data_IF_198038952852
#
_entry.id   IF_198038952852
#
_cell.length_a   1.000
_cell.length_b   1.000
_cell.length_c   1.000
_cell.angle_alpha   90.00
_cell.angle_beta   90.00
_cell.angle_gamma   90.00
#
_symmetry.space_group_name_H-M   'P 1'
#
loop_
_entity.id
_entity.type
_entity.pdbx_description
1 polymer ?
#
# COMPACT_ATOMS: atom_id res chain seq x y z
N UNK A 1 -39.02 -54.84 29.90
CA UNK A 1 -39.48 -54.67 28.87
C UNK A 1 -39.65 -52.99 28.49
N UNK A 2 -38.83 -52.60 27.29
CA UNK A 2 -38.52 -50.69 27.02
C UNK A 2 -38.85 -49.74 28.21
N UNK A 3 -37.61 -49.60 27.26
CA UNK A 3 -36.39 -48.17 26.85
C UNK A 3 -37.66 -46.88 27.23
N UNK A 4 -36.80 -45.80 26.99
CA UNK A 4 -36.37 -44.46 26.70
C UNK A 4 -37.27 -43.26 27.06
N UNK A 5 -36.34 -42.38 26.78
CA UNK A 5 -35.28 -41.88 26.73
C UNK A 5 -35.31 -40.20 27.26
N UNK A 6 -33.94 -39.81 27.98
CA UNK A 6 -34.10 -38.14 28.27
C UNK A 6 -33.59 -37.59 27.35
N UNK A 7 -34.49 -36.04 26.95
CA UNK A 7 -33.65 -35.07 25.63
C UNK A 7 -33.50 -33.85 26.09
N UNK A 8 -32.24 -33.77 27.15
CA UNK A 8 -31.69 -32.57 27.13
C UNK A 8 -31.27 -31.83 26.19
N UNK A 9 -32.71 -30.85 25.78
CA UNK A 9 -31.85 -29.96 24.73
C UNK A 9 -31.04 -28.73 25.25
N UNK A 10 -29.92 -28.74 24.49
CA UNK A 10 -28.33 -28.09 24.87
C UNK A 10 -28.78 -26.98 23.38
N UNK A 11 -29.59 -25.98 24.09
CA UNK A 11 -29.48 -24.88 23.61
C UNK A 11 -28.31 -24.60 22.81
N UNK A 12 -27.79 -24.34 21.96
CA UNK A 12 -26.60 -23.76 21.28
C UNK A 12 -26.82 -22.49 20.68
N UNK A 13 -26.56 -21.48 21.63
CA UNK A 13 -26.35 -20.16 21.73
C UNK A 13 -25.22 -19.98 20.51
N UNK A 14 -25.84 -19.65 19.54
CA UNK A 14 -24.91 -19.40 17.96
C UNK A 14 -24.81 -18.17 18.59
N UNK A 15 -23.32 -17.98 18.83
CA UNK A 15 -22.94 -16.94 18.98
C UNK A 15 -22.38 -16.33 17.72
N UNK A 16 -23.12 -15.22 17.18
CA UNK A 16 -23.05 -14.73 16.00
C UNK A 16 -21.59 -14.02 15.99
N UNK A 17 -20.60 -15.28 15.21
CA UNK A 17 -18.90 -14.48 14.62
C UNK A 17 -19.39 -14.23 13.62
N UNK A 18 -20.09 -12.23 14.07
CA UNK A 18 -19.68 -10.83 13.43
C UNK A 18 -18.37 -10.74 13.30
N UNK A 19 -17.55 -10.83 11.83
CA UNK A 19 -16.85 -10.01 11.07
C UNK A 19 -15.56 -10.55 10.25
N UNK A 20 -16.10 -11.65 9.49
CA UNK A 20 -15.50 -11.45 8.20
C UNK A 20 -15.80 -10.36 7.29
N UNK A 21 -14.27 -9.69 7.41
CA UNK A 21 -14.56 -8.93 6.01
C UNK A 21 -14.13 -7.07 6.23
N UNK A 22 -12.84 -6.87 7.10
CA UNK A 22 -12.53 -5.83 7.17
C UNK A 22 -12.28 -5.65 5.10
N UNK A 23 -12.48 -5.05 4.65
CA UNK A 23 -12.23 -4.77 3.18
C UNK A 23 -10.94 -4.12 2.97
N UNK A 24 -10.42 -4.09 1.97
CA UNK A 24 -9.09 -3.30 1.65
C UNK A 24 -9.40 -2.10 1.85
N UNK A 25 -8.55 -0.92 2.36
CA UNK A 25 -8.79 0.36 2.11
C UNK A 25 -8.27 1.01 0.93
N UNK A 26 -8.74 2.13 -0.14
CA UNK A 26 -8.06 2.90 -1.23
C UNK A 26 -7.65 3.57 -0.73
N UNK A 27 -6.38 3.84 -1.12
CA UNK A 27 -5.34 4.97 -0.39
C UNK A 27 -5.32 5.80 -1.40
N UNK A 28 -5.34 7.43 -1.19
CA UNK A 28 -5.68 8.54 -1.88
C UNK A 28 -4.44 9.38 -1.74
N UNK A 29 -3.66 9.54 -2.33
CA UNK A 29 -2.03 10.45 -2.10
C UNK A 29 -2.82 11.56 -2.43
N UNK A 30 -3.30 12.90 -1.10
CA UNK A 30 -3.54 13.65 -1.30
C UNK A 30 -2.76 14.62 -0.44
N UNK A 31 -2.87 15.96 -0.27
CA UNK A 31 -2.06 17.06 0.90
C UNK A 31 -2.39 16.50 2.55
N UNK A 32 -3.21 16.21 2.38
CA UNK A 32 -3.43 16.21 4.16
C UNK A 32 -2.46 14.41 4.43
N UNK A 33 -2.60 13.05 3.58
CA UNK A 33 -1.53 12.00 3.43
C UNK A 33 -0.36 12.12 3.10
N UNK A 34 0.44 13.10 2.32
CA UNK A 34 1.33 13.38 1.39
C UNK A 34 1.73 14.81 2.09
N UNK A 35 3.08 14.83 2.51
CA UNK A 35 3.92 16.24 2.72
C UNK A 35 5.07 15.83 2.39
N UNK A 36 5.59 17.15 1.78
CA UNK A 36 6.73 17.36 1.28
C UNK A 36 7.97 16.95 2.92
N UNK A 37 9.11 15.87 2.57
CA UNK A 37 9.94 15.29 3.19
C UNK A 37 10.56 16.09 4.24
N UNK A 38 11.20 15.64 5.19
CA UNK A 38 11.61 16.66 6.19
C UNK A 38 13.10 16.44 5.95
N UNK A 39 13.66 17.73 6.44
CA UNK A 39 15.46 16.64 6.41
C UNK A 39 15.82 15.41 7.07
N UNK A 40 14.61 15.37 7.94
CA UNK A 40 15.24 13.61 9.10
C UNK A 40 14.48 12.78 8.73
N UNK A 41 13.20 12.78 7.82
CA UNK A 41 12.31 11.75 6.74
C UNK A 41 14.00 11.87 5.33
N UNK A 42 14.19 12.57 4.90
CA UNK A 42 15.32 12.93 3.92
C UNK A 42 16.71 11.68 4.36
N UNK A 43 16.77 11.51 5.19
CA UNK A 43 18.35 11.20 5.92
C UNK A 43 17.73 9.56 6.45
N UNK A 44 16.31 9.10 6.26
CA UNK A 44 16.17 7.71 6.17
C UNK A 44 16.18 7.28 5.12
N UNK A 45 16.65 7.85 3.81
CA UNK A 45 16.30 7.09 2.09
C UNK A 45 17.92 6.80 2.39
N UNK A 46 18.05 5.98 1.24
CA UNK A 46 19.47 5.82 0.30
C UNK A 46 19.81 7.29 -0.23
N UNK A 47 20.73 7.54 0.49
CA UNK A 47 21.24 8.81 0.39
C UNK A 47 21.60 9.12 -1.04
N UNK A 48 22.54 8.56 -2.05
CA UNK A 48 22.80 9.05 -2.96
C UNK A 48 22.04 8.66 -4.61
N UNK A 49 21.20 7.38 -4.04
CA UNK A 49 20.22 7.90 -5.17
C UNK A 49 18.85 8.71 -5.22
N UNK A 50 18.89 9.36 -3.78
CA UNK A 50 17.58 10.20 -3.16
C UNK A 50 18.16 11.71 -3.50
N UNK A 51 19.59 11.65 -3.54
CA UNK A 51 19.26 13.00 -3.19
C UNK A 51 18.98 14.04 -4.31
N UNK A 52 19.41 14.11 -5.74
CA UNK A 52 18.91 14.70 -6.95
C UNK A 52 17.55 15.64 -6.54
N UNK A 53 16.81 14.56 -5.80
CA UNK A 53 15.28 14.25 -6.11
C UNK A 53 15.07 15.33 -4.81
N UNK A 54 15.85 15.24 -3.40
CA UNK A 54 15.18 16.17 -2.36
C UNK A 54 14.51 17.22 -2.08
N UNK A 55 13.65 17.72 -3.38
CA UNK A 55 12.65 18.97 -3.34
C UNK A 55 11.57 18.25 -3.35
N UNK A 56 11.56 17.49 -4.48
CA UNK A 56 10.51 16.53 -4.37
C UNK A 56 9.91 15.25 -4.28
N UNK A 57 10.44 15.21 -3.15
CA UNK A 57 9.87 13.97 -2.57
C UNK A 57 8.98 14.42 -1.42
N UNK A 58 8.42 13.60 -1.59
CA UNK A 58 7.26 12.84 0.20
C UNK A 58 7.11 12.03 0.67
N UNK A 59 6.77 12.42 1.89
CA UNK A 59 6.02 11.58 2.68
C UNK A 59 4.46 11.05 3.06
N UNK A 60 4.17 9.69 2.61
CA UNK A 60 2.99 9.81 2.59
C UNK A 60 2.20 8.90 4.04
N UNK A 61 1.59 9.22 5.05
CA UNK A 61 0.89 8.88 6.03
C UNK A 61 0.06 7.76 6.13
N UNK A 62 0.24 6.49 6.50
CA UNK A 62 -0.79 5.32 5.82
C UNK A 62 -1.32 4.82 7.08
N UNK A 63 -2.96 4.96 7.64
CA UNK A 63 -3.45 5.09 8.84
C UNK A 63 -4.45 3.85 8.60
N UNK A 64 -5.04 3.73 9.20
CA UNK A 64 -5.93 2.09 9.85
C UNK A 64 -7.27 3.49 9.21
N UNK A 65 -7.23 4.51 9.94
CA UNK A 65 -8.99 5.31 10.25
C UNK A 65 -7.88 6.76 10.58
N UNK A 66 -8.95 7.83 10.36
CA UNK A 66 -8.05 9.04 10.17
C UNK A 66 -7.90 9.62 12.12
N UNK A 67 -7.84 8.74 13.11
CA UNK A 67 -7.45 9.10 14.38
C UNK A 67 -6.39 8.47 14.25
N UNK A 68 -5.99 7.37 13.67
CA UNK A 68 -5.13 6.21 14.51
C UNK A 68 -3.49 6.76 13.65
N UNK A 69 -2.48 6.71 14.65
CA UNK A 69 -1.49 7.46 14.54
C UNK A 69 -0.79 6.20 12.61
N UNK A 70 0.10 7.00 11.96
CA UNK A 70 0.55 6.27 10.60
C UNK A 70 1.09 5.04 11.34
N UNK A 71 0.93 3.97 10.30
CA UNK A 71 1.71 2.52 10.75
C UNK A 71 2.39 1.80 9.58
N UNK A 72 2.39 2.73 8.73
CA UNK A 72 3.16 2.64 7.23
C UNK A 72 3.72 3.93 7.05
N UNK A 73 5.00 4.40 6.70
CA UNK A 73 5.32 5.73 5.61
C UNK A 73 5.36 5.11 4.06
N UNK A 74 4.98 5.87 2.87
CA UNK A 74 5.33 6.13 1.75
C UNK A 74 6.97 6.86 1.56
N UNK A 75 7.63 6.83 1.42
CA UNK A 75 8.38 8.02 0.66
C UNK A 75 8.52 7.56 -0.46
N UNK A 76 8.29 8.35 -1.42
CA UNK A 76 8.55 8.88 -3.28
C UNK A 76 8.89 10.08 -3.72
N UNK A 77 9.10 9.74 -4.76
CA UNK A 77 9.86 11.17 -6.09
C UNK A 77 8.17 11.52 -6.68
N UNK A 78 7.88 12.38 -6.26
CA UNK A 78 6.64 13.64 -7.20
C UNK A 78 6.93 13.98 -8.08
N UNK A 79 6.93 13.09 -9.50
CA UNK A 79 7.82 13.17 -10.83
C UNK A 79 7.20 14.51 -10.97
N UNK A 80 5.68 15.30 -11.20
CA UNK A 80 5.32 16.64 -11.75
C UNK A 80 6.10 17.56 -10.78
N UNK A 81 6.50 17.51 -9.11
CA UNK A 81 7.00 18.02 -8.71
C UNK A 81 8.27 18.30 -8.71
N UNK A 82 9.31 17.51 -9.06
CA UNK A 82 10.48 17.19 -9.75
C UNK A 82 10.75 17.81 -11.32
N UNK A 83 9.95 17.44 -12.04
CA UNK A 83 10.13 17.98 -13.06
C UNK A 83 9.22 19.20 -13.74
N UNK A 84 8.59 19.91 -12.59
CA UNK A 84 8.49 21.54 -12.17
C UNK A 84 9.67 22.28 -12.28
N UNK A 85 10.64 21.70 -12.32
CA UNK A 85 12.10 22.59 -11.24
C UNK A 85 12.91 22.28 -12.14
N UNK A 86 12.69 21.45 -13.59
CA UNK A 86 14.02 21.08 -14.99
C UNK A 86 13.20 22.50 -15.57
N UNK A 87 13.96 22.75 -16.72
CA UNK A 87 14.22 23.00 -18.00
C UNK A 87 13.38 22.16 -19.20
N UNK A 88 12.33 22.96 -19.99
CA UNK A 88 12.00 22.19 -20.86
C UNK A 88 12.99 21.29 -22.05
N UNK A 89 12.90 19.76 -22.30
CA UNK A 89 13.55 19.11 -23.10
C UNK A 89 14.47 18.46 -22.42
N UNK A 90 14.77 18.85 -21.03
CA UNK A 90 15.58 17.53 -20.01
C UNK A 90 15.20 16.12 -20.26
N UNK A 91 16.55 16.14 -20.08
CA UNK A 91 16.94 13.89 -20.36
C UNK A 91 16.08 13.43 -19.14
N UNK A 92 14.93 12.48 -19.83
CA UNK A 92 14.36 11.52 -18.71
C UNK A 92 15.51 10.86 -17.05
N UNK A 93 15.37 11.09 -16.19
CA UNK A 93 15.66 10.35 -15.33
C UNK A 93 15.42 9.03 -14.62
N UNK A 94 15.93 8.45 -14.31
CA UNK A 94 15.29 7.37 -13.63
C UNK A 94 15.37 7.47 -12.02
N UNK A 95 14.15 7.43 -11.53
CA UNK A 95 13.73 8.10 -10.36
C UNK A 95 13.73 6.73 -9.24
N UNK A 96 14.83 6.92 -7.83
CA UNK A 96 14.25 5.74 -6.87
C UNK A 96 12.75 5.26 -6.58
N UNK A 97 12.60 4.01 -6.90
CA UNK A 97 11.26 3.09 -6.44
C UNK A 97 11.23 3.82 -4.51
N UNK A 98 9.68 4.15 -4.38
CA UNK A 98 9.23 4.55 -3.47
C UNK A 98 9.49 3.17 -2.63
N UNK A 99 10.16 4.10 -1.44
CA UNK A 99 10.30 3.16 -0.37
C UNK A 99 9.02 2.82 1.03
N UNK A 100 8.89 1.97 1.37
CA UNK A 100 7.80 1.65 2.73
C UNK A 100 8.67 1.82 3.75
N UNK A 101 8.10 2.59 4.73
CA UNK A 101 9.12 3.03 5.96
C UNK A 101 8.00 2.23 7.23
N UNK A 102 8.67 2.17 8.30
CA UNK A 102 8.09 2.24 9.58
C UNK A 102 7.90 3.43 10.16
N UNK A 103 7.04 3.76 11.03
CA UNK A 103 6.70 5.46 11.83
C UNK A 103 7.95 5.73 12.15
N UNK A 104 9.18 5.26 12.42
CA UNK A 104 10.58 5.62 13.19
C UNK A 104 11.62 5.24 12.20
N UNK A 105 11.15 5.68 10.34
CA UNK A 105 12.05 5.88 9.60
C UNK A 105 12.68 4.65 9.73
N UNK A 106 12.33 3.15 9.69
CA UNK A 106 12.78 1.77 9.10
C UNK A 106 12.47 1.66 7.93
N UNK A 107 13.65 0.93 7.17
CA UNK A 107 13.02 0.24 5.94
C UNK A 107 12.29 -0.80 6.05
N UNK A 108 11.11 -0.93 5.54
CA UNK A 108 10.19 -2.37 5.33
C UNK A 108 10.05 -2.67 4.06
N UNK A 109 10.54 -1.97 2.93
CA UNK A 109 10.44 -3.07 1.06
C UNK A 109 10.17 -1.33 0.68
N UNK A 110 9.82 -1.66 -0.56
CA UNK A 110 9.64 -0.70 -1.19
C UNK A 110 8.73 -1.23 -2.87
N UNK A 111 8.32 -0.69 -3.27
CA UNK A 111 6.89 -0.71 -4.36
C UNK A 111 7.50 -1.13 -5.34
N UNK A 112 7.01 -1.93 -6.13
CA UNK A 112 7.31 -2.62 -7.52
C UNK A 112 7.28 -1.14 -8.63
N UNK A 113 7.00 0.08 -8.58
CA UNK A 113 6.70 0.73 -9.56
C UNK A 113 6.97 2.13 -8.83
N UNK A 114 7.13 3.08 -9.42
CA UNK A 114 7.49 4.92 -9.00
C UNK A 114 5.68 4.96 -8.42
N UNK A 115 5.84 6.04 -7.62
CA UNK A 115 4.13 6.43 -6.91
C UNK A 115 4.51 8.06 -6.76
N UNK A 116 3.24 8.58 -6.63
CA UNK A 116 2.00 8.17 -7.14
C UNK A 116 1.77 7.73 -9.00
N UNK A 117 2.88 8.35 -9.58
CA UNK A 117 2.66 7.89 -11.20
C UNK A 117 4.41 7.44 -11.48
N UNK A 118 4.10 6.58 -12.41
CA UNK A 118 4.90 5.79 -13.22
C UNK A 118 5.17 6.27 -14.46
N UNK A 119 5.59 7.52 -15.14
CA UNK A 119 5.30 7.62 -16.69
C UNK A 119 4.08 8.45 -16.60
N UNK A 120 3.36 7.56 -17.51
CA UNK A 120 2.16 7.73 -18.12
C UNK A 120 1.11 6.95 -17.34
N UNK A 121 1.18 6.15 -16.41
CA UNK A 121 0.87 5.31 -15.60
C UNK A 121 0.72 5.89 -14.42
N UNK A 122 -0.53 5.64 -13.58
CA UNK A 122 -1.37 5.66 -12.23
C UNK A 122 -1.27 4.69 -11.24
N UNK A 123 -0.36 4.76 -9.97
CA UNK A 123 0.04 3.52 -9.53
C UNK A 123 -1.35 3.95 -8.17
N UNK A 124 -2.51 3.08 -8.05
CA UNK A 124 -3.12 2.83 -6.77
C UNK A 124 -2.82 2.11 -5.65
N UNK A 125 -3.12 2.45 -4.06
CA UNK A 125 -2.36 1.54 -3.38
C UNK A 125 -4.28 0.76 -2.93
N UNK A 126 -4.25 -0.10 -2.18
CA UNK A 126 -5.04 -0.41 -0.95
C UNK A 126 -4.36 -1.35 0.30
N UNK A 127 -5.05 -0.86 0.77
CA UNK A 127 -4.50 -1.53 2.39
C UNK A 127 -5.42 -1.94 3.51
N UNK A 128 -4.99 -3.34 3.15
CA UNK A 128 -5.75 -4.58 4.46
C UNK A 128 -5.34 -5.39 5.04
N UNK A 129 -5.80 -6.07 6.17
CA UNK A 129 -5.15 -7.45 7.02
C UNK A 129 -4.51 -6.48 7.89
N UNK A 130 -4.91 -5.61 8.71
CA UNK A 130 -4.26 -4.71 9.22
C UNK A 130 -4.48 -5.60 11.05
N UNK A 131 -2.99 -5.10 11.08
CA UNK A 131 -2.29 -5.82 12.02
C UNK A 131 -2.27 -4.76 13.01
N UNK A 132 -2.83 -4.13 14.32
CA UNK A 132 -3.60 -2.90 14.71
C UNK A 132 -3.16 -2.13 13.88
N UNK A 133 -1.91 -1.12 14.20
CA UNK A 133 -1.98 0.29 12.57
C UNK A 133 -1.35 -0.03 11.70
N UNK A 134 -0.96 -1.14 11.71
CA UNK A 134 -0.10 -1.32 10.31
C UNK A 134 -0.76 -2.26 9.18
N UNK A 135 -0.30 -2.20 8.14
CA UNK A 135 -1.53 -3.04 7.18
C UNK A 135 -0.34 -3.97 6.91
N UNK A 136 -1.24 -5.14 7.17
CA UNK A 136 -0.55 -6.82 6.40
C UNK A 136 -0.76 -6.84 5.51
N UNK A 137 -1.41 -6.57 4.73
CA UNK A 137 -1.24 -6.51 2.64
C UNK A 137 -1.33 -5.17 2.37
N UNK A 138 -0.94 -4.99 1.05
CA UNK A 138 -0.61 -3.76 0.23
C UNK A 138 -1.00 -4.31 -1.70
N UNK A 139 -2.05 -3.90 -2.13
CA UNK A 139 -2.39 -4.22 -3.09
C UNK A 139 -2.21 -3.13 -4.06
N UNK A 140 -1.42 -3.52 -5.20
CA UNK A 140 -0.95 -2.46 -6.23
C UNK A 140 -1.39 -2.65 -7.66
N UNK A 141 -2.03 -1.79 -8.00
CA UNK A 141 -2.81 -1.50 -8.98
C UNK A 141 -2.40 -0.52 -9.98
N UNK A 142 -1.54 -0.95 -11.11
CA UNK A 142 -1.11 -0.09 -12.52
C UNK A 142 -2.46 0.28 -13.39
N UNK A 143 -2.76 1.97 -13.22
CA UNK A 143 -3.73 2.20 -14.28
C UNK A 143 -3.09 2.97 -15.22
N UNK A 144 -3.03 2.28 -16.39
CA UNK A 144 -2.18 2.44 -17.76
C UNK A 144 -3.28 3.14 -18.96
N UNK A 145 -3.40 4.36 -19.41
CA UNK A 145 -4.26 4.60 -20.53
C UNK A 145 -3.54 4.20 -21.53
N UNK A 146 -2.52 3.13 -21.70
CA UNK A 146 -2.32 2.41 -23.18
C UNK A 146 -3.18 0.65 -23.33
N UNK A 147 -2.61 0.08 -24.58
CA UNK A 147 -3.86 -0.30 -25.28
C UNK A 147 -3.68 -1.75 -24.26
N UNK A 148 -2.54 -2.03 -23.24
CA UNK A 148 -2.78 -3.11 -22.38
C UNK A 148 -3.62 -3.00 -21.18
N UNK A 149 -4.27 -1.80 -21.28
CA UNK A 149 -5.24 -1.40 -20.14
C UNK A 149 -4.81 -1.51 -18.51
N UNK A 150 -5.03 -1.35 -17.52
CA UNK A 150 -4.83 -1.63 -15.95
C UNK A 150 -4.19 -3.22 -15.57
N UNK A 151 -3.65 -2.86 -14.83
CA UNK A 151 -2.82 -4.43 -14.17
C UNK A 151 -2.64 -4.36 -13.26
N UNK A 152 -2.74 -5.29 -11.92
CA UNK A 152 -2.92 -5.94 -10.73
C UNK A 152 -1.39 -6.49 -10.54
N UNK A 153 -0.87 -5.83 -9.74
CA UNK A 153 0.78 -6.68 -9.52
C UNK A 153 0.40 -7.30 -8.32
N UNK A 154 1.66 -8.26 -7.66
CA UNK A 154 1.36 -9.22 -6.93
C UNK A 154 1.54 -8.52 -5.54
N UNK A 155 0.56 -8.80 -4.74
CA UNK A 155 0.49 -7.55 -3.86
C UNK A 155 1.32 -8.40 -2.43
N UNK A 156 1.75 -6.90 -1.89
CA UNK A 156 3.25 -7.18 -0.73
C UNK A 156 2.21 -7.51 0.31
N UNK A 157 2.87 -8.31 1.27
CA UNK A 157 2.39 -8.99 2.30
C UNK A 157 3.75 -8.47 3.11
N UNK A 158 3.29 -8.08 4.44
CA UNK A 158 4.09 -7.95 5.71
C UNK A 158 4.16 -9.56 6.09
N UNK A 159 5.74 -9.93 6.34
CA UNK A 159 5.98 -11.11 6.76
C UNK A 159 6.13 -11.67 8.05
N UNK A 160 5.90 -12.67 8.66
CA UNK A 160 5.75 -13.08 9.61
C UNK A 160 6.31 -12.54 10.63
N UNK A 161 7.41 -11.86 10.73
CA UNK A 161 8.32 -10.96 11.39
C UNK A 161 7.88 -9.76 11.78
N UNK A 162 6.69 -9.65 10.98
CA UNK A 162 6.49 -7.79 10.82
C UNK A 162 7.83 -7.15 10.16
N UNK A 163 8.41 -7.21 10.16
CA UNK A 163 9.51 -6.60 9.39
C UNK A 163 9.86 -6.09 8.16
N UNK A 164 9.51 -6.83 7.11
CA UNK A 164 9.29 -6.67 5.54
C UNK A 164 8.63 -7.17 4.92
N UNK A 165 7.64 -6.15 3.97
CA UNK A 165 7.19 -6.47 2.90
C UNK A 165 7.76 -7.36 1.78
N UNK A 166 6.88 -8.48 1.49
CA UNK A 166 7.84 -9.51 0.25
C UNK A 166 6.91 -9.41 -0.35
N UNK A 167 6.86 -8.99 -1.80
CA UNK A 167 5.94 -10.11 -2.87
C UNK A 167 5.21 -10.97 -2.54
N UNK A 168 3.79 -11.68 -2.73
CA UNK A 168 3.56 -12.84 -2.58
C UNK A 168 3.89 -13.27 -4.06
N UNK A 169 4.18 -14.65 -3.58
CA UNK A 169 4.71 -15.76 -4.87
C UNK A 169 3.40 -16.15 -5.11
N UNK A 170 2.92 -15.73 -6.48
CA UNK A 170 1.71 -16.32 -6.95
C UNK A 170 0.72 -15.65 -7.70
N UNK A 171 0.52 -15.99 -9.34
CA UNK A 171 -0.35 -15.32 -9.66
C UNK A 171 -0.79 -14.35 -9.54
N UNK A 172 -0.88 -13.22 -10.81
CA UNK A 172 -1.41 -12.04 -11.47
C UNK A 172 -2.69 -12.26 -11.21
N UNK A 173 -4.26 -11.44 -10.77
CA UNK A 173 -4.91 -11.76 -10.42
C UNK A 173 -6.04 -11.65 -11.67
N UNK A 174 -6.71 -13.16 -12.39
CA UNK A 174 -7.59 -13.07 -13.17
C UNK A 174 -7.91 -12.22 -13.91
N UNK A 175 -8.16 -11.51 -14.94
CA UNK A 175 -9.01 -10.28 -15.13
C UNK A 175 -10.43 -10.08 -15.54
N UNK A 176 -11.29 -10.94 -14.42
CA UNK A 176 -12.46 -11.71 -14.37
C UNK A 176 -13.08 -11.48 -13.52
N UNK A 177 -12.38 -10.99 -12.22
CA UNK A 177 -13.70 -11.49 -10.95
C UNK A 177 -13.22 -10.15 -9.66
N UNK A 178 -13.90 -9.36 -9.88
CA UNK A 178 -13.65 -8.16 -8.43
C UNK A 178 -12.50 -7.69 -7.92
N UNK A 179 -11.38 -7.45 -8.64
CA UNK A 179 -10.32 -6.97 -8.72
C UNK A 179 -9.79 -5.97 -9.91
N UNK A 180 -10.49 -5.27 -10.47
CA UNK A 180 -10.28 -4.05 -11.28
C UNK A 180 -9.55 -2.72 -10.54
N UNK A 181 -9.23 -2.38 -10.91
CA UNK A 181 -8.49 -1.16 -10.49
C UNK A 181 -8.74 -0.15 -10.33
N UNK A 182 -10.25 -0.31 -11.06
CA UNK A 182 -11.44 0.80 -11.09
C UNK A 182 -12.57 0.58 -10.13
N UNK A 183 -12.65 -0.55 -9.28
CA UNK A 183 -13.45 -0.75 -8.15
C UNK A 183 -12.63 -0.29 -6.96
N UNK A 184 -11.83 -0.02 -6.90
CA UNK A 184 -10.92 0.47 -5.46
C UNK A 184 -11.37 1.97 -5.19
#
# INVERSE_FOLDING_TARGET
MAALAAAIALGCAASPSANAGAGAQAFKPDDQACRRATPEQLAWLPGEAWRPFAAAVRVCSVRRDAKAPAGLLIASVWEDDYDATRPDGSTMVEMPHAQLLSAEGKRLGELPRNFPADEAATLKLSFGDWRGNRPGAIRVCVLSPGVAGDDVLPPLRLDASGTHYIAAAGQPASPGKKDDCRGQ
#
